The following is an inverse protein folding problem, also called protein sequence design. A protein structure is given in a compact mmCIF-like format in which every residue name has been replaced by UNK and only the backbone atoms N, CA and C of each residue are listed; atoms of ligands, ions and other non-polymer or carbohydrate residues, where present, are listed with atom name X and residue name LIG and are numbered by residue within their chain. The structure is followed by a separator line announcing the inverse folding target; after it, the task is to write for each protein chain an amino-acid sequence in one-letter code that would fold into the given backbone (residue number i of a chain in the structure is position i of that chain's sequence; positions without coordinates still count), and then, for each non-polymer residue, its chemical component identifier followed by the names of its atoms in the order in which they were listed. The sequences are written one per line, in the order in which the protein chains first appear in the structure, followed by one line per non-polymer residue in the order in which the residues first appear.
data_IF_390937550200
#
_entry.id   IF_390937550200
#
_cell.length_a   1.000
_cell.length_b   1.000
_cell.length_c   1.000
_cell.angle_alpha   90.00
_cell.angle_beta   90.00
_cell.angle_gamma   90.00
#
_symmetry.space_group_name_H-M   'P 1'
#
loop_
_entity.id
_entity.type
_entity.pdbx_description
1 polymer ?
#
# COMPACT_ATOMS: atom_id res chain seq x y z
N UNK A 1 12.64 -25.29 12.95
CA UNK A 1 11.98 -24.45 11.30
C UNK A 1 13.16 -23.68 11.76
N UNK A 2 14.64 -23.87 10.71
CA UNK A 2 15.95 -23.62 10.46
C UNK A 2 16.27 -22.72 9.16
N UNK A 3 16.43 -21.81 9.21
CA UNK A 3 16.66 -20.77 8.11
C UNK A 3 17.94 -20.70 7.96
N UNK A 4 18.76 -21.15 6.85
CA UNK A 4 19.61 -21.47 6.42
C UNK A 4 20.95 -19.96 5.97
N UNK A 5 20.31 -19.17 5.44
CA UNK A 5 20.84 -18.11 5.01
C UNK A 5 19.78 -16.82 5.21
N UNK A 6 20.33 -15.88 5.10
CA UNK A 6 19.87 -14.27 4.89
C UNK A 6 18.24 -14.16 4.40
N UNK A 7 18.51 -15.16 3.12
CA UNK A 7 17.50 -15.13 2.14
C UNK A 7 16.19 -15.65 2.41
N UNK A 8 16.29 -16.81 3.06
CA UNK A 8 15.59 -17.57 3.56
C UNK A 8 14.63 -16.73 4.72
N UNK A 9 14.99 -16.26 5.47
CA UNK A 9 14.54 -15.01 6.56
C UNK A 9 13.91 -13.96 6.09
N UNK A 10 14.49 -13.21 5.08
CA UNK A 10 13.66 -12.51 5.03
C UNK A 10 12.42 -12.65 3.74
N UNK A 11 12.42 -13.77 3.05
CA UNK A 11 11.34 -14.34 2.11
C UNK A 11 10.20 -14.69 3.26
N UNK A 12 10.53 -15.31 4.20
CA UNK A 12 9.59 -16.04 5.57
C UNK A 12 8.98 -14.83 5.95
N UNK A 13 9.79 -13.55 6.71
CA UNK A 13 9.48 -12.32 6.61
C UNK A 13 8.49 -11.74 6.09
N UNK A 14 8.49 -11.46 4.45
CA UNK A 14 7.56 -10.80 3.15
C UNK A 14 6.67 -12.02 3.26
N UNK A 15 6.96 -13.06 3.30
CA UNK A 15 5.61 -14.21 3.03
C UNK A 15 4.58 -14.06 4.49
N UNK A 16 5.29 -13.51 5.91
CA UNK A 16 4.53 -13.64 6.98
C UNK A 16 3.82 -11.68 7.35
N UNK A 17 4.62 -10.61 6.94
CA UNK A 17 4.17 -9.27 7.65
C UNK A 17 4.02 -8.87 6.36
N UNK A 18 4.34 -8.79 4.88
CA UNK A 18 4.37 -8.02 3.79
C UNK A 18 5.89 -7.74 3.28
N UNK A 19 6.07 -6.91 1.71
CA UNK A 19 7.35 -6.42 1.19
C UNK A 19 7.28 -4.70 2.22
N UNK A 20 6.69 -4.03 2.60
CA UNK A 20 6.86 -2.84 3.43
C UNK A 20 7.55 -3.33 4.55
N UNK A 21 6.98 -4.11 5.54
CA UNK A 21 7.78 -4.21 6.82
C UNK A 21 8.99 -5.49 6.25
N UNK A 22 9.29 -6.17 5.34
CA UNK A 22 10.38 -6.66 4.90
C UNK A 22 11.36 -5.58 4.66
N UNK A 23 11.23 -3.96 4.19
CA UNK A 23 11.86 -3.02 3.97
C UNK A 23 12.80 -2.56 4.85
N UNK A 24 11.49 -2.70 5.95
CA UNK A 24 12.67 -1.98 7.44
C UNK A 24 14.05 -3.07 7.90
N UNK A 25 14.39 -4.08 6.90
CA UNK A 25 15.51 -4.97 7.06
C UNK A 25 16.81 -4.86 6.16
N UNK A 26 16.34 -3.94 5.41
CA UNK A 26 17.28 -3.87 3.99
C UNK A 26 18.77 -3.18 4.40
N UNK A 27 18.76 -1.87 5.52
CA UNK A 27 19.94 -1.64 5.83
C UNK A 27 20.09 -2.00 7.00
N UNK A 28 19.46 -4.06 7.52
CA UNK A 28 20.08 -4.38 9.21
C UNK A 28 21.07 -5.67 8.37
N UNK A 29 21.81 -5.78 9.53
CA UNK A 29 22.94 -7.19 9.19
C UNK A 29 22.24 -8.44 9.44
N UNK A 30 22.64 -9.66 8.72
CA UNK A 30 22.18 -10.68 8.91
C UNK A 30 21.72 -11.37 10.56
N UNK A 31 22.77 -11.04 11.29
CA UNK A 31 22.21 -11.04 12.67
C UNK A 31 21.27 -10.57 13.26
N UNK A 32 20.92 -9.62 12.56
CA UNK A 32 19.77 -8.71 13.76
C UNK A 32 18.38 -9.24 12.79
N UNK A 33 18.43 -9.67 11.66
CA UNK A 33 17.85 -10.05 11.03
C UNK A 33 17.51 -11.59 11.82
N UNK A 34 18.42 -12.47 11.72
CA UNK A 34 18.24 -13.64 12.42
C UNK A 34 16.96 -13.62 13.88
N UNK A 35 18.10 -12.67 14.44
CA UNK A 35 17.39 -12.16 15.79
C UNK A 35 15.94 -11.75 16.06
N UNK A 36 15.23 -10.85 14.82
CA UNK A 36 13.97 -11.21 14.70
C UNK A 36 12.99 -12.01 14.52
N UNK A 37 13.86 -12.90 13.45
CA UNK A 37 13.10 -14.26 13.26
C UNK A 37 12.92 -14.98 14.27
N UNK A 38 14.01 -15.61 15.10
CA UNK A 38 14.24 -16.31 16.04
C UNK A 38 13.12 -15.59 17.12
N UNK A 39 13.24 -14.84 17.62
CA UNK A 39 12.23 -14.08 18.85
C UNK A 39 11.09 -13.87 18.73
N UNK A 40 10.45 -14.00 17.31
CA UNK A 40 9.13 -13.81 16.87
C UNK A 40 8.67 -15.41 16.48
N UNK A 41 9.66 -16.03 16.03
CA UNK A 41 9.34 -17.33 15.16
C UNK A 41 7.83 -18.20 15.57
N UNK A 42 7.43 -17.91 16.99
CA UNK A 42 6.34 -18.38 17.23
C UNK A 42 4.92 -18.11 16.35
N UNK A 43 4.85 -16.69 16.42
CA UNK A 43 3.73 -15.79 16.83
C UNK A 43 3.92 -15.80 15.52
N UNK A 44 4.88 -15.74 14.33
CA UNK A 44 4.74 -15.74 13.20
C UNK A 44 4.47 -16.89 12.40
N UNK A 45 4.69 -18.00 12.57
CA UNK A 45 4.04 -19.65 12.46
C UNK A 45 2.42 -19.38 12.07
N UNK A 46 1.96 -18.82 13.61
CA UNK A 46 0.62 -19.30 13.31
C UNK A 46 0.16 -17.74 12.87
N UNK A 47 1.01 -16.46 12.80
CA UNK A 47 0.14 -15.61 12.00
C UNK A 47 -0.20 -16.37 10.67
N UNK A 48 -0.99 -15.99 9.38
CA UNK A 48 -1.78 -16.32 8.22
C UNK A 48 -0.65 -15.18 7.18
N UNK A 49 -0.48 -15.76 6.14
CA UNK A 49 0.38 -15.47 5.01
C UNK A 49 -0.41 -13.62 5.08
N UNK A 50 0.93 -12.92 4.67
CA UNK A 50 0.48 -11.70 4.65
C UNK A 50 -0.43 -11.58 2.88
N UNK A 51 -1.72 -11.05 3.23
CA UNK A 51 -1.92 -10.59 1.68
C UNK A 51 -2.08 -9.56 1.90
N UNK A 52 -1.74 -9.02 0.72
CA UNK A 52 -1.98 -7.93 -0.12
C UNK A 52 -3.15 -7.43 -0.33
N UNK A 53 -3.92 -6.64 0.73
CA UNK A 53 -4.44 -5.53 -0.01
C UNK A 53 -4.72 -5.30 -1.47
N UNK A 54 -5.70 -6.12 -2.14
CA UNK A 54 -5.67 -5.00 -3.93
C UNK A 54 -6.70 -4.00 -3.21
N UNK A 55 -6.07 -2.62 -3.38
CA UNK A 55 -6.55 -1.51 -3.97
C UNK A 55 -6.95 -0.64 -4.90
N UNK A 56 -8.38 -0.72 -4.68
CA UNK A 56 -8.35 0.00 -6.16
C UNK A 56 -8.68 1.51 -6.27
N UNK A 57 -8.00 2.31 -7.17
CA UNK A 57 -8.07 3.60 -6.92
C UNK A 57 -9.80 3.91 -7.57
N UNK A 58 -10.19 5.07 -6.96
CA UNK A 58 -11.95 4.91 -7.15
C UNK A 58 -11.75 6.31 -8.77
N UNK A 59 -10.79 7.34 -8.65
CA UNK A 59 -10.81 7.90 -9.67
C UNK A 59 -10.42 7.15 -11.07
N UNK A 60 -9.68 6.34 -11.36
CA UNK A 60 -9.05 5.82 -12.96
C UNK A 60 -9.41 4.35 -12.72
N UNK A 61 -10.35 3.72 -11.38
CA UNK A 61 -10.14 2.42 -11.21
C UNK A 61 -8.68 1.35 -11.66
N UNK A 62 -7.87 1.64 -11.54
CA UNK A 62 -6.63 1.23 -11.95
C UNK A 62 -6.13 0.42 -9.94
N UNK A 63 -5.62 -0.56 -10.26
CA UNK A 63 -5.22 -1.52 -8.96
C UNK A 63 -4.20 -0.73 -8.68
N UNK A 64 -3.87 -0.26 -6.73
CA UNK A 64 -2.33 0.10 -6.95
C UNK A 64 -2.11 -0.17 -5.60
N UNK A 65 -0.30 -0.36 -5.65
CA UNK A 65 0.21 -1.09 -5.03
C UNK A 65 0.08 -0.38 -2.96
N UNK A 66 -0.31 0.67 -2.98
CA UNK A 66 0.13 1.95 -2.08
C UNK A 66 -0.77 3.00 -2.52
N UNK A 67 -0.92 3.75 -1.27
CA UNK A 67 -1.39 4.77 -1.08
C UNK A 67 -0.92 6.02 -1.49
N UNK A 68 0.52 5.79 -2.29
CA UNK A 68 1.06 6.71 -2.35
C UNK A 68 1.32 6.94 -4.35
N UNK A 69 1.11 5.25 -5.24
CA UNK A 69 1.37 4.92 -6.28
C UNK A 69 0.38 4.75 -7.23
N UNK A 70 -0.48 5.62 -7.78
CA UNK A 70 -1.94 5.80 -8.93
C UNK A 70 -0.97 5.95 -10.00
N UNK A 71 -1.62 5.17 -10.91
CA UNK A 71 -1.08 5.64 -12.61
C UNK A 71 -2.04 6.25 -12.98
N UNK A 72 -2.86 7.11 -12.56
CA UNK A 72 -3.45 8.40 -12.72
C UNK A 72 -2.99 9.44 -13.24
N UNK A 73 -1.64 9.64 -12.70
CA UNK A 73 -0.58 11.07 -12.49
C UNK A 73 -0.71 12.24 -11.75
N UNK A 74 -1.47 11.30 -10.35
CA UNK A 74 -1.55 11.88 -9.09
C UNK A 74 -0.49 11.24 -7.80
N UNK A 75 -0.12 11.79 -7.28
CA UNK A 75 0.92 11.33 -6.42
C UNK A 75 0.60 10.77 -4.85
N UNK A 76 -0.86 10.23 -5.26
CA UNK A 76 -1.61 9.79 -4.09
C UNK A 76 -2.83 8.72 -4.87
N UNK A 77 -3.17 7.44 -4.52
CA UNK A 77 -4.34 6.87 -4.82
C UNK A 77 -5.69 7.50 -4.07
N UNK A 78 -7.11 7.31 -4.29
CA UNK A 78 -7.81 7.44 -3.61
C UNK A 78 -8.66 6.91 -3.72
N UNK A 79 -9.17 6.64 -2.27
CA UNK A 79 -10.30 5.07 -1.95
C UNK A 79 -11.45 5.43 -1.23
N UNK A 80 -11.96 6.92 -1.21
CA UNK A 80 -13.60 6.95 -0.53
C UNK A 80 -13.84 8.13 -1.17
N UNK A 81 -15.17 8.66 -1.76
CA UNK A 81 -16.02 9.80 -1.80
C UNK A 81 -15.42 10.73 -1.09
N UNK A 82 -15.28 10.34 0.31
CA UNK A 82 -14.64 11.74 1.10
C UNK A 82 -13.35 12.39 0.64
N UNK A 83 -12.85 11.10 0.78
CA UNK A 83 -10.85 11.37 0.15
C UNK A 83 -10.93 12.21 -0.83
N UNK A 84 -11.70 11.46 -1.99
CA UNK A 84 -11.84 12.43 -3.71
C UNK A 84 -12.44 13.84 -3.43
N UNK A 85 -13.26 14.13 -2.36
CA UNK A 85 -14.08 15.34 -2.08
C UNK A 85 -12.76 16.11 -1.97
N UNK A 86 -12.06 15.82 -0.38
CA UNK A 86 -11.25 16.41 0.28
C UNK A 86 -9.78 16.65 -0.49
N UNK A 87 -9.53 15.74 -1.25
CA UNK A 87 -8.43 16.08 -2.70
C UNK A 87 -8.62 17.38 -4.08
N UNK A 88 -9.94 17.18 -4.06
CA UNK A 88 -10.23 18.32 -5.46
C UNK A 88 -10.55 19.43 -3.95
N UNK A 89 -10.82 19.59 -2.83
CA UNK A 89 -11.08 20.95 -1.95
C UNK A 89 -9.44 21.52 -2.20
N UNK A 90 -8.58 20.48 -1.75
CA UNK A 90 -7.04 21.12 -1.49
C UNK A 90 -6.34 21.62 -2.90
N UNK A 91 -6.63 21.50 -4.36
CA UNK A 91 -6.34 21.94 -5.20
C UNK A 91 -6.86 23.75 -4.92
N UNK A 92 -5.81 24.37 -5.33
CA UNK A 92 -5.54 25.33 -5.31
C UNK A 92 -5.90 26.44 -6.84
N UNK A 93 -5.83 25.66 -7.62
CA UNK A 93 -6.13 25.52 -8.99
C UNK A 93 -7.02 24.85 -10.28
N UNK A 94 -7.91 25.00 -10.77
CA UNK A 94 -8.55 24.13 -11.11
C UNK A 94 -8.24 23.31 -12.45
N UNK A 95 -6.88 23.58 -12.68
CA UNK A 95 -5.78 23.15 -13.99
C UNK A 95 -5.10 21.55 -13.55
N UNK A 96 -4.77 21.47 -12.13
CA UNK A 96 -4.44 20.77 -11.52
C UNK A 96 -5.21 19.45 -11.21
N UNK A 97 -6.68 19.48 -12.48
CA UNK A 97 -7.84 18.67 -11.94
C UNK A 97 -7.96 17.92 -13.14
N UNK A 98 -8.08 16.54 -13.13
CA UNK A 98 -8.69 15.62 -14.23
C UNK A 98 -9.78 15.17 -14.44
N UNK A 99 -10.19 14.88 -15.94
CA UNK A 99 -11.74 14.48 -16.05
C UNK A 99 -12.15 14.00 -15.33
N UNK A 100 -11.85 12.65 -14.64
CA UNK A 100 -12.74 12.21 -13.69
C UNK A 100 -12.89 13.00 -12.60
N UNK A 101 -12.45 14.23 -11.93
CA UNK A 101 -12.33 14.98 -10.84
C UNK A 101 -13.69 15.91 -11.68
N UNK A 102 -13.81 16.27 -12.59
CA UNK A 102 -15.07 17.29 -13.35
C UNK A 102 -16.51 16.49 -13.69
N UNK A 103 -16.44 14.92 -13.39
CA UNK A 103 -17.35 14.35 -13.63
C UNK A 103 -17.75 13.58 -12.22
N UNK A 104 -16.95 13.68 -11.33
CA UNK A 104 -17.46 14.03 -10.02
C UNK A 104 -17.96 15.04 -9.29
N UNK A 105 -17.25 16.12 -9.38
CA UNK A 105 -18.25 17.28 -9.23
C UNK A 105 -19.14 17.73 -9.87
N UNK A 106 -19.74 16.95 -11.04
CA UNK A 106 -20.66 17.58 -12.12
C UNK A 106 -21.92 16.28 -11.39
N UNK A 107 -21.42 15.84 -10.66
CA UNK A 107 -22.07 14.74 -10.26
C UNK A 107 -22.62 14.74 -8.94
N UNK A 108 -22.19 16.00 -7.93
CA UNK A 108 -22.51 16.66 -6.86
C UNK A 108 -21.65 15.71 -5.36
N UNK A 109 -20.27 15.52 -6.27
CA UNK A 109 -19.41 14.22 -5.43
C UNK A 109 -19.95 12.92 -5.28
N UNK A 110 -20.66 12.53 -5.95
CA UNK A 110 -20.68 11.25 -5.78
C UNK A 110 -20.23 9.95 -7.36
N UNK A 111 -20.17 8.85 -6.59
CA UNK A 111 -19.53 8.02 -8.00
C UNK A 111 -20.95 7.65 -8.69
N UNK A 112 -20.34 7.58 -10.47
CA UNK A 112 -21.87 6.86 -11.07
C UNK A 112 -21.94 5.30 -10.49
N UNK A 113 -23.17 5.39 -10.73
CA UNK A 113 -23.39 3.56 -10.23
C UNK A 113 -23.34 2.90 -11.71
#
# INVERSE_FOLDING_TARGET
MEFRNRRERINFIITKLGNDTALLFLSSTDREVKKFVDENSKWLKEKENYQQPIIICIRCNEQVISHTECGCGYDRAIFSEEEWKEDIQGYSEPNDRCFGDEEFIKNGYKLLE
#
